data_IF_348181636840
#
_entry.id   IF_348181636840
#
_cell.length_a   1.000
_cell.length_b   1.000
_cell.length_c   1.000
_cell.angle_alpha   90.00
_cell.angle_beta   90.00
_cell.angle_gamma   90.00
#
_symmetry.space_group_name_H-M   'P 1'
#
loop_
_entity.id
_entity.type
_entity.pdbx_description
1 polymer ?
#
# COMPACT_ATOMS: atom_id res chain seq x y z
N UNK A 1 7.60 -21.31 -3.62
CA UNK A 1 6.38 -20.83 -3.37
C UNK A 1 6.12 -19.72 -2.80
N UNK A 2 7.06 -19.40 -1.74
CA UNK A 2 6.31 -18.11 -0.95
C UNK A 2 6.85 -17.18 -1.68
N UNK A 3 8.00 -17.08 -2.42
CA UNK A 3 8.15 -15.81 -3.05
C UNK A 3 6.94 -15.49 -4.25
N UNK A 4 6.84 -16.32 -5.01
CA UNK A 4 5.77 -15.92 -6.17
C UNK A 4 4.72 -15.20 -5.72
N UNK A 5 4.21 -15.95 -4.07
CA UNK A 5 2.89 -15.44 -3.33
C UNK A 5 3.18 -13.65 -3.01
N UNK A 6 4.57 -13.72 -2.80
CA UNK A 6 4.90 -11.63 -2.62
C UNK A 6 4.56 -11.19 -3.83
N UNK A 7 5.19 -11.70 -5.02
CA UNK A 7 5.37 -11.16 -6.10
C UNK A 7 4.12 -10.94 -7.15
N UNK A 8 3.43 -11.54 -6.56
CA UNK A 8 1.57 -11.36 -7.02
C UNK A 8 0.95 -10.79 -5.84
N UNK A 9 1.39 -10.52 -4.70
CA UNK A 9 0.64 -9.40 -3.81
C UNK A 9 1.37 -7.92 -4.06
N UNK A 10 2.91 -7.71 -4.83
CA UNK A 10 3.44 -6.52 -5.35
C UNK A 10 2.98 -6.46 -6.26
N UNK A 11 2.54 -7.05 -6.67
CA UNK A 11 1.46 -6.81 -8.42
C UNK A 11 0.17 -6.49 -8.46
N UNK A 12 -0.17 -6.88 -7.38
CA UNK A 12 -1.75 -6.60 -7.03
C UNK A 12 -1.64 -5.12 -6.57
N UNK A 13 -0.55 -5.03 -5.12
CA UNK A 13 -0.90 -3.56 -4.43
C UNK A 13 -0.30 -2.48 -5.18
N UNK A 14 0.51 -2.60 -6.54
CA UNK A 14 1.21 -1.73 -7.66
C UNK A 14 -0.31 -1.58 -8.72
N UNK A 15 -0.97 -2.72 -8.73
CA UNK A 15 -2.22 -2.34 -9.93
C UNK A 15 -3.13 -1.44 -9.17
N UNK A 16 -3.51 -1.76 -8.22
CA UNK A 16 -4.82 -1.16 -6.63
C UNK A 16 -4.14 0.30 -6.80
N UNK A 17 -2.44 0.47 -6.42
CA UNK A 17 -1.81 1.98 -7.07
C UNK A 17 -2.17 2.69 -7.93
N UNK A 18 -2.06 2.21 -9.12
CA UNK A 18 -2.47 3.09 -10.36
C UNK A 18 -4.02 2.99 -10.63
N UNK A 19 -5.25 2.30 -9.87
CA UNK A 19 -6.22 2.50 -10.25
C UNK A 19 -6.98 3.75 -9.43
N UNK A 20 -6.04 4.14 -8.32
CA UNK A 20 -6.13 4.90 -7.53
C UNK A 20 -5.96 6.57 -7.53
N UNK A 21 -4.64 6.46 -8.30
CA UNK A 21 -3.95 7.80 -8.92
C UNK A 21 -5.02 7.99 -10.16
N UNK A 22 -5.45 7.25 -11.03
CA UNK A 22 -6.87 7.36 -12.05
C UNK A 22 -7.95 7.96 -11.60
N UNK A 23 -8.66 7.50 -10.52
CA UNK A 23 -9.68 7.77 -9.35
C UNK A 23 -9.09 9.17 -9.01
N UNK A 24 -7.96 9.01 -8.34
CA UNK A 24 -7.62 11.16 -7.76
C UNK A 24 -7.13 11.85 -9.34
N UNK A 25 -7.16 11.31 -10.56
CA UNK A 25 -7.00 12.54 -11.27
C UNK A 25 -8.79 13.03 -11.97
N UNK A 26 -9.63 11.95 -12.05
CA UNK A 26 -10.55 12.30 -12.60
C UNK A 26 -11.37 12.92 -11.63
N UNK A 27 -11.55 12.75 -10.10
CA UNK A 27 -12.23 13.57 -8.89
C UNK A 27 -11.62 15.10 -9.11
N UNK A 28 -10.08 15.18 -9.59
CA UNK A 28 -9.63 16.65 -10.10
C UNK A 28 -10.32 17.24 -11.23
N UNK A 29 -10.53 16.48 -12.44
CA UNK A 29 -11.29 17.08 -13.62
C UNK A 29 -12.65 17.47 -13.05
N UNK A 30 -13.57 17.19 -12.18
CA UNK A 30 -14.21 17.33 -12.02
C UNK A 30 -15.02 18.07 -11.02
N UNK A 31 -14.10 18.80 -10.32
CA UNK A 31 -14.48 19.76 -9.28
C UNK A 31 -14.34 21.43 -10.02
N UNK A 32 -13.86 21.50 -10.87
CA UNK A 32 -13.60 22.80 -12.31
C UNK A 32 -15.27 23.08 -13.20
N UNK A 33 -16.16 22.58 -12.71
CA UNK A 33 -17.34 22.64 -12.82
C UNK A 33 -18.34 22.37 -12.60
N UNK A 34 -19.82 22.61 -11.76
CA UNK A 34 -20.46 22.16 -11.54
C UNK A 34 -21.26 21.68 -12.26
N UNK A 35 -22.35 20.82 -12.67
CA UNK A 35 -23.41 20.60 -12.73
C UNK A 35 -23.80 19.28 -12.78
N UNK A 36 -25.16 18.17 -12.13
CA UNK A 36 -25.41 17.12 -12.24
C UNK A 36 -25.29 16.35 -13.56
N UNK A 37 -25.05 14.62 -13.58
CA UNK A 37 -26.21 13.90 -13.57
C UNK A 37 -25.17 12.41 -12.97
N UNK A 38 -25.86 12.21 -12.12
CA UNK A 38 -25.53 10.69 -11.26
C UNK A 38 -25.89 9.44 -12.21
N UNK A 39 -24.72 9.25 -13.13
CA UNK A 39 -24.45 7.88 -14.31
C UNK A 39 -23.60 7.02 -12.99
N UNK A 40 -24.80 6.16 -12.24
CA UNK A 40 -23.72 5.25 -11.43
C UNK A 40 -22.96 4.83 -12.89
N UNK A 41 -21.87 4.95 -12.73
CA UNK A 41 -20.58 3.82 -13.68
C UNK A 41 -20.27 3.29 -11.88
N UNK A 42 -20.27 2.13 -12.14
CA UNK A 42 -19.91 1.44 -11.16
C UNK A 42 -18.33 1.30 -11.50
N UNK A 43 -17.49 2.53 -10.97
CA UNK A 43 -16.31 2.67 -10.57
C UNK A 43 -16.41 1.63 -8.97
N UNK A 44 -15.54 0.26 -9.87
CA UNK A 44 -15.89 -0.42 -8.14
C UNK A 44 -14.70 -0.12 -7.30
N UNK A 45 -15.36 0.24 -5.85
CA UNK A 45 -14.73 1.26 -5.02
C UNK A 45 -13.47 -0.07 -4.62
N UNK A 46 -12.47 0.35 -4.32
CA UNK A 46 -11.45 -0.56 -3.78
C UNK A 46 -11.77 -0.36 -2.71
N UNK A 47 -11.64 -2.29 -2.16
CA UNK A 47 -11.90 -2.29 -0.80
C UNK A 47 -11.10 -1.39 0.14
N UNK A 48 -11.72 -0.86 1.71
CA UNK A 48 -10.74 0.23 2.55
C UNK A 48 -9.14 -0.56 2.51
N UNK A 49 -9.68 -2.38 2.68
CA UNK A 49 -7.86 -2.81 2.97
C UNK A 49 -6.69 -2.33 1.94
N UNK A 50 -7.32 -2.60 0.23
CA UNK A 50 -6.58 -2.48 -0.54
C UNK A 50 -6.17 -1.31 -0.93
N UNK A 51 -7.00 -0.24 -0.48
CA UNK A 51 -6.79 1.10 -0.26
C UNK A 51 -5.24 1.43 0.65
N UNK A 52 -5.16 0.94 1.67
CA UNK A 52 -4.61 0.85 2.57
C UNK A 52 -2.85 0.55 2.48
N UNK A 53 -3.25 -0.43 0.99
CA UNK A 53 -1.87 -1.31 0.78
C UNK A 53 -1.34 -1.01 -0.46
N UNK A 54 -2.29 -0.01 -1.57
CA UNK A 54 -1.96 -0.15 -2.63
C UNK A 54 -0.44 0.81 -2.38
N UNK A 55 -0.06 0.43 -3.98
CA UNK A 55 1.56 1.30 -3.69
C UNK A 55 1.61 2.45 -5.19
N UNK A 56 1.73 3.68 -4.61
CA UNK A 56 1.54 4.64 -5.72
C UNK A 56 2.80 4.81 -6.56
N UNK A 57 3.66 4.25 -5.86
CA UNK A 57 5.12 4.70 -6.71
C UNK A 57 5.64 3.16 -6.95
N UNK A 58 6.43 2.91 -8.43
CA UNK A 58 7.00 1.61 -8.36
C UNK A 58 8.27 1.40 -7.58
N UNK A 59 8.44 0.63 -6.72
CA UNK A 59 9.98 0.20 -5.91
C UNK A 59 11.17 0.49 -6.74
N UNK A 60 12.28 0.63 -6.06
CA UNK A 60 13.49 1.11 -6.45
C UNK A 60 14.04 -0.61 -7.23
N UNK A 61 14.78 -0.86 -7.41
CA UNK A 61 15.33 -2.15 -7.82
C UNK A 61 16.23 -2.72 -6.14
N UNK A 62 16.65 -2.02 -5.44
CA UNK A 62 17.13 -2.43 -3.82
C UNK A 62 15.91 -3.05 -3.63
N UNK A 63 15.09 -1.93 -3.06
CA UNK A 63 14.28 -2.23 -2.14
C UNK A 63 13.14 -3.77 -2.67
N UNK A 64 13.38 -3.67 -3.95
CA UNK A 64 12.58 -4.77 -4.41
C UNK A 64 13.59 -6.22 -4.39
N UNK A 65 14.35 -6.52 -4.27
CA UNK A 65 15.51 -7.18 -3.82
C UNK A 65 15.66 -7.34 -2.37
N UNK A 66 15.63 -6.23 -1.77
CA UNK A 66 15.62 -6.32 -0.65
C UNK A 66 14.34 -7.20 0.64
N UNK A 67 13.34 -7.03 -0.42
CA UNK A 67 11.86 -7.42 -0.36
C UNK A 67 12.54 -9.07 -0.55
N UNK A 68 12.55 -9.45 -1.83
CA UNK A 68 13.02 -10.88 -2.24
C UNK A 68 13.42 -11.58 -1.37
N UNK A 69 14.69 -11.07 -1.02
CA UNK A 69 15.90 -11.61 -0.27
C UNK A 69 15.32 -11.55 1.50
N UNK A 70 14.33 -10.94 1.84
CA UNK A 70 14.48 -11.18 3.85
C UNK A 70 14.23 -12.58 3.85
N UNK A 71 14.99 -12.71 4.63
CA UNK A 71 15.18 -14.27 5.66
C UNK A 71 14.25 -14.53 6.21
N UNK A 72 13.13 -14.09 6.91
CA UNK A 72 11.73 -14.34 6.96
C UNK A 72 11.44 -15.18 5.82
N UNK A 73 11.30 -15.06 4.75
CA UNK A 73 10.86 -15.61 3.57
C UNK A 73 11.07 -16.90 3.07
N UNK A 74 12.46 -16.93 3.23
CA UNK A 74 13.61 -18.12 2.99
C UNK A 74 12.90 -19.29 3.43
N UNK A 75 12.45 -19.36 4.94
CA UNK A 75 12.00 -19.94 5.86
C UNK A 75 10.58 -20.58 6.26
N UNK A 76 9.64 -20.00 5.30
CA UNK A 76 8.17 -20.50 4.97
C UNK A 76 7.53 -19.58 6.17
N UNK A 77 7.81 -17.86 6.19
CA UNK A 77 6.76 -17.32 6.63
C UNK A 77 5.62 -16.86 5.56
N UNK A 78 4.62 -16.32 6.40
CA UNK A 78 3.25 -15.53 5.44
C UNK A 78 4.01 -14.92 4.56
N UNK A 79 2.93 -14.35 3.71
CA UNK A 79 3.51 -13.17 2.77
C UNK A 79 3.20 -11.78 3.47
N UNK A 80 4.19 -10.96 3.60
CA UNK A 80 3.99 -9.18 3.97
C UNK A 80 3.51 -8.76 3.20
N UNK A 81 2.82 -7.92 3.44
CA UNK A 81 2.82 -6.49 1.70
C UNK A 81 4.00 -5.78 2.22
N UNK A 82 4.03 -5.07 0.31
CA UNK A 82 5.67 -4.34 0.66
C UNK A 82 5.43 -3.09 1.35
N UNK A 83 4.78 -2.66 1.52
CA UNK A 83 4.46 -1.51 2.20
C UNK A 83 4.67 -1.62 3.67
N UNK A 84 4.15 -2.82 4.35
CA UNK A 84 4.67 -2.88 5.51
C UNK A 84 5.89 -3.51 5.44
N UNK A 85 6.60 -4.18 5.26
CA UNK A 85 8.26 -4.15 4.65
C UNK A 85 8.83 -2.96 4.59
N UNK A 86 8.56 -2.04 3.96
CA UNK A 86 9.35 -1.12 3.84
C UNK A 86 9.07 0.02 5.10
N UNK A 87 8.10 -0.06 5.44
CA UNK A 87 8.14 0.40 7.02
C UNK A 87 8.64 0.01 7.96
N UNK A 88 8.71 -1.45 8.19
CA UNK A 88 9.61 -2.23 9.07
C UNK A 88 11.19 -1.72 8.89
N UNK A 89 11.66 -1.99 7.67
CA UNK A 89 13.19 -1.57 7.14
C UNK A 89 13.60 -0.07 7.73
N UNK A 90 12.62 1.08 7.56
CA UNK A 90 13.02 2.30 7.69
C UNK A 90 12.85 2.19 9.06
N UNK A 91 12.34 1.91 10.02
CA UNK A 91 12.05 2.01 11.53
C UNK A 91 10.92 3.11 11.44
N UNK A 92 10.10 3.52 10.34
CA UNK A 92 8.82 4.63 10.42
C UNK A 92 7.37 4.22 10.81
N UNK A 93 7.51 2.92 12.24
CA UNK A 93 6.51 2.53 12.35
C UNK A 93 5.60 3.56 13.26
N UNK A 94 5.89 4.78 13.69
CA UNK A 94 5.85 4.93 14.71
C UNK A 94 5.10 6.67 13.89
N UNK A 95 5.24 6.71 12.62
CA UNK A 95 4.91 7.64 11.50
C UNK A 95 3.45 6.82 11.05
N UNK A 96 2.93 5.58 10.85
CA UNK A 96 1.73 5.15 10.36
C UNK A 96 0.45 5.75 11.15
N UNK A 97 -0.38 6.62 9.97
CA UNK A 97 -1.51 6.76 10.39
C UNK A 97 -2.61 6.45 10.91
N UNK A 98 -2.51 5.22 10.84
CA UNK A 98 -3.48 4.01 11.36
C UNK A 98 -3.08 3.69 12.73
N UNK A 99 -2.03 4.05 13.49
CA UNK A 99 -1.68 3.67 14.81
C UNK A 99 -2.61 4.25 16.07
N UNK A 100 -2.72 3.27 17.31
CA UNK A 100 -3.80 3.68 18.27
C UNK A 100 -2.90 4.85 18.82
N UNK A 101 -2.96 5.69 19.36
CA UNK A 101 -2.32 6.73 20.00
C UNK A 101 -1.46 5.55 21.40
N UNK A 102 -1.99 4.54 21.90
CA UNK A 102 -1.37 4.00 22.34
C UNK A 102 -0.06 2.83 22.42
N UNK A 103 -0.29 2.72 21.20
CA UNK A 103 0.93 1.78 20.14
C UNK A 103 1.76 2.70 19.81
N UNK A 104 1.06 4.05 19.23
CA UNK A 104 2.48 4.99 18.64
C UNK A 104 2.91 5.20 19.65
N UNK A 105 2.45 6.07 20.76
CA UNK A 105 3.22 5.42 22.31
C UNK A 105 4.37 4.79 22.31
N UNK A 106 3.99 3.09 22.44
CA UNK A 106 5.28 2.54 22.29
C UNK A 106 6.54 2.86 21.78
N UNK A 107 6.29 2.47 20.17
CA UNK A 107 6.73 3.07 19.30
C UNK A 107 7.96 4.20 19.56
N UNK A 108 7.33 5.29 20.12
CA UNK A 108 8.08 6.45 20.29
C UNK A 108 9.09 6.11 21.64
N UNK A 109 8.43 5.79 22.53
CA UNK A 109 9.22 5.31 23.63
C UNK A 109 10.36 4.35 23.71
N UNK A 110 10.37 3.17 22.29
CA UNK A 110 11.52 2.36 22.13
C UNK A 110 12.11 3.17 21.57
N UNK A 111 12.35 4.18 20.83
CA UNK A 111 13.34 4.69 19.89
C UNK A 111 14.86 5.39 20.91
#
# INVERSE_FOLDING_TARGET
>A
MVLVQRLTLLAANIWDGQRLKSEEEEKKKTDDGENGTQTSKVSGQLTPICKQYAILEIPNPLEFFSYCLNFQTIMAGPPITFRDYRTFIEGREAEDKNLNPKQRAYFVSQR
#
